data_IF_356100677822
#
_entry.id   IF_356100677822
#
_cell.length_a   1.000
_cell.length_b   1.000
_cell.length_c   1.000
_cell.angle_alpha   90.00
_cell.angle_beta   90.00
_cell.angle_gamma   90.00
#
_symmetry.space_group_name_H-M   'P 1'
#
loop_
_entity.id
_entity.type
_entity.pdbx_description
1 polymer ?
#
# COMPACT_ATOMS: atom_id res chain seq x y z
N UNK A 1 -15.57 28.83 -9.56
CA UNK A 1 -16.18 27.43 -9.89
C UNK A 1 -15.18 26.36 -9.78
N UNK A 2 -14.51 26.03 -9.20
CA UNK A 2 -13.35 24.89 -9.27
C UNK A 2 -14.29 24.09 -10.22
N UNK A 3 -13.15 23.77 -11.52
CA UNK A 3 -13.44 22.85 -12.55
C UNK A 3 -13.94 21.22 -11.63
N UNK A 4 -14.84 20.62 -11.53
CA UNK A 4 -14.77 19.02 -11.08
C UNK A 4 -13.56 18.31 -11.84
N UNK A 5 -12.22 17.85 -11.75
CA UNK A 5 -11.60 16.97 -11.88
C UNK A 5 -12.28 15.40 -12.49
N UNK A 6 -12.73 15.05 -13.54
CA UNK A 6 -13.08 14.00 -13.89
C UNK A 6 -12.62 12.77 -14.42
N UNK A 7 -11.79 11.99 -14.24
CA UNK A 7 -10.87 10.78 -15.31
C UNK A 7 -11.59 9.48 -14.55
N UNK A 8 -10.95 8.43 -15.36
CA UNK A 8 -11.19 7.22 -15.18
C UNK A 8 -9.98 6.51 -15.10
N UNK A 9 -9.89 5.54 -14.21
CA UNK A 9 -8.46 4.71 -13.74
C UNK A 9 -8.58 3.31 -14.37
N UNK A 10 -7.82 2.59 -15.13
CA UNK A 10 -7.12 1.66 -15.81
C UNK A 10 -6.63 0.81 -14.57
N UNK A 11 -7.13 -0.45 -14.40
CA UNK A 11 -6.41 -1.03 -13.35
C UNK A 11 -6.42 -2.73 -13.70
N UNK A 12 -4.87 -3.14 -13.72
CA UNK A 12 -4.34 -4.88 -13.91
C UNK A 12 -5.18 -5.26 -13.14
N UNK A 13 -5.22 -6.41 -13.08
CA UNK A 13 -5.81 -7.66 -11.88
C UNK A 13 -4.86 -7.67 -10.51
N UNK A 14 -4.90 -7.77 -9.50
CA UNK A 14 -4.23 -7.52 -8.24
C UNK A 14 -3.34 -8.86 -8.25
N UNK A 15 -2.40 -8.52 -8.20
CA UNK A 15 -1.53 -9.64 -7.89
C UNK A 15 -0.48 -9.59 -6.28
N UNK A 16 -0.37 -10.60 -5.95
CA UNK A 16 0.22 -10.69 -4.54
C UNK A 16 2.14 -10.95 -4.48
N UNK A 17 2.66 -9.69 -4.60
CA UNK A 17 4.22 -9.64 -4.09
C UNK A 17 4.87 -10.34 -3.02
N UNK A 18 5.38 -11.37 -3.55
CA UNK A 18 6.11 -12.07 -1.92
C UNK A 18 7.48 -11.31 -1.79
N UNK A 19 8.23 -11.72 -0.50
CA UNK A 19 9.55 -11.30 -0.32
C UNK A 19 10.74 -12.47 -1.48
N UNK A 20 11.62 -11.66 -2.03
CA UNK A 20 12.21 -12.09 -2.84
C UNK A 20 13.75 -13.30 -2.55
N UNK A 21 13.59 -13.35 -1.36
CA UNK A 21 14.46 -14.60 -0.36
C UNK A 21 13.35 -14.97 0.36
N UNK A 22 13.63 -16.67 0.60
CA UNK A 22 13.12 -17.03 2.07
C UNK A 22 13.23 -16.32 3.30
N UNK A 23 12.19 -16.06 3.87
CA UNK A 23 11.81 -15.61 5.55
C UNK A 23 11.86 -16.36 6.41
N UNK A 24 11.96 -16.02 7.50
CA UNK A 24 11.37 -17.36 8.39
C UNK A 24 9.65 -17.38 8.44
N UNK A 25 9.19 -18.31 8.96
CA UNK A 25 7.62 -18.72 8.91
C UNK A 25 7.80 -19.13 10.67
N UNK A 26 7.08 -18.13 11.28
CA UNK A 26 6.74 -17.94 12.63
C UNK A 26 5.65 -16.55 13.19
N UNK A 27 5.01 -17.17 13.99
CA UNK A 27 3.91 -16.42 14.44
C UNK A 27 4.69 -15.16 15.36
N UNK A 28 4.21 -13.96 15.08
CA UNK A 28 4.53 -12.67 15.95
C UNK A 28 3.43 -12.18 16.20
N UNK A 29 3.52 -12.25 17.54
CA UNK A 29 2.49 -11.40 18.56
C UNK A 29 2.16 -9.94 18.44
N UNK A 30 1.40 -9.69 18.49
CA UNK A 30 1.03 -7.88 18.43
C UNK A 30 1.11 -7.55 19.79
N UNK A 31 2.35 -6.17 19.75
CA UNK A 31 2.10 -5.49 21.38
C UNK A 31 0.98 -5.19 22.22
N UNK A 32 0.87 -4.68 23.16
CA UNK A 32 -0.42 -4.51 24.00
C UNK A 32 -1.43 -2.97 23.36
N UNK A 33 -0.25 -2.43 22.43
CA UNK A 33 -0.52 -1.05 21.90
C UNK A 33 -0.78 -1.38 20.74
N UNK A 34 -0.64 -1.97 20.11
CA UNK A 34 -1.14 -2.73 18.71
C UNK A 34 -2.33 -3.48 18.29
N UNK A 35 -2.72 -4.21 19.75
CA UNK A 35 -3.68 -5.27 19.94
C UNK A 35 -4.84 -4.46 19.86
N UNK A 36 -5.39 -3.19 19.68
CA UNK A 36 -6.43 -2.35 20.28
C UNK A 36 -7.50 -2.63 19.68
N UNK A 37 -8.76 -2.95 19.80
CA UNK A 37 -9.84 -3.11 18.96
C UNK A 37 -10.42 -1.83 18.42
N UNK A 38 -9.67 -0.53 18.44
CA UNK A 38 -10.18 0.48 18.04
C UNK A 38 -9.02 1.08 16.41
N UNK A 39 -8.44 0.06 16.66
CA UNK A 39 -6.89 0.06 15.28
C UNK A 39 -7.19 -0.66 14.21
N UNK A 40 -8.18 -1.68 14.53
CA UNK A 40 -8.50 -2.67 13.39
C UNK A 40 -8.96 -1.98 12.22
N UNK A 41 -8.32 -1.01 11.59
CA UNK A 41 -8.96 -0.46 10.17
C UNK A 41 -7.45 -0.22 9.66
N UNK A 42 -7.96 -0.47 8.16
CA UNK A 42 -6.86 0.32 6.76
C UNK A 42 -6.72 1.69 6.95
N UNK A 43 -5.65 2.23 6.63
CA UNK A 43 -5.50 3.77 6.98
C UNK A 43 -5.20 3.99 4.83
N UNK A 44 -5.49 4.76 4.69
CA UNK A 44 -5.27 4.87 3.33
C UNK A 44 -4.14 5.96 2.91
N UNK A 45 -3.05 6.09 2.56
CA UNK A 45 -2.03 7.28 2.21
C UNK A 45 -1.69 7.11 1.30
N UNK A 46 -2.38 8.50 0.33
CA UNK A 46 -1.72 8.93 -1.18
C UNK A 46 -0.27 9.64 -1.20
N UNK A 47 0.52 9.38 -1.61
CA UNK A 47 1.47 10.18 -2.35
C UNK A 47 1.94 10.14 -3.63
N UNK A 48 1.96 11.11 -3.88
CA UNK A 48 1.94 11.65 -5.19
C UNK A 48 3.94 11.99 -6.03
N UNK A 49 4.19 11.13 -6.80
CA UNK A 49 5.52 11.82 -7.13
C UNK A 49 5.66 12.59 -8.41
N UNK A 50 6.80 13.81 -8.57
CA UNK A 50 6.96 14.48 -9.51
C UNK A 50 7.89 13.03 -10.66
N UNK A 51 8.14 13.39 -11.97
CA UNK A 51 9.32 12.62 -13.08
C UNK A 51 10.31 13.06 -12.14
N UNK A 52 11.41 11.77 -12.18
CA UNK A 52 12.40 12.13 -11.93
C UNK A 52 13.72 11.77 -13.25
N UNK A 53 14.33 12.62 -13.72
CA UNK A 53 15.03 12.25 -14.59
C UNK A 53 15.97 10.65 -14.68
N UNK A 54 15.84 10.47 -13.71
CA UNK A 54 17.03 9.37 -12.83
C UNK A 54 15.73 7.86 -13.43
N UNK A 55 15.29 8.03 -13.29
CA UNK A 55 13.64 7.36 -13.86
C UNK A 55 13.76 7.36 -16.13
N UNK A 56 14.77 7.61 -15.96
CA UNK A 56 14.62 7.89 -18.10
C UNK A 56 14.67 6.64 -18.28
N UNK A 57 13.87 6.10 -19.27
CA UNK A 57 13.66 4.83 -19.37
C UNK A 57 13.61 3.31 -18.42
N UNK A 58 13.04 3.67 -17.44
CA UNK A 58 12.68 2.71 -16.43
C UNK A 58 10.76 3.05 -16.30
N UNK A 59 11.04 1.10 -16.30
CA UNK A 59 9.02 1.28 -15.95
C UNK A 59 9.15 1.76 -14.32
N UNK A 60 8.37 2.57 -13.90
CA UNK A 60 8.44 2.92 -12.27
C UNK A 60 7.58 2.02 -11.39
N UNK A 61 6.51 1.16 -12.10
CA UNK A 61 5.90 -0.42 -11.65
C UNK A 61 6.82 -1.39 -11.78
N UNK A 62 7.75 -1.58 -12.30
CA UNK A 62 8.88 -2.61 -12.43
C UNK A 62 9.34 -1.99 -11.25
N UNK A 63 9.63 -0.92 -11.10
CA UNK A 63 11.21 -0.98 -10.20
C UNK A 63 10.68 -0.89 -8.87
N UNK A 64 9.09 -0.63 -8.20
CA UNK A 64 9.04 -0.13 -7.44
C UNK A 64 8.47 -1.57 -7.03
N UNK A 65 7.96 -3.02 -7.86
CA UNK A 65 7.79 -4.11 -7.78
C UNK A 65 8.81 -4.85 -7.32
N UNK A 66 9.88 -4.75 -7.79
CA UNK A 66 11.19 -5.22 -7.51
C UNK A 66 11.90 -4.98 -6.14
N UNK A 67 11.70 -3.26 -6.05
CA UNK A 67 11.86 -3.14 -4.55
C UNK A 67 11.30 -3.50 -3.27
N UNK A 68 9.77 -3.70 -3.42
CA UNK A 68 9.30 -3.89 -2.55
C UNK A 68 9.51 -5.40 -2.32
N UNK A 69 9.56 -6.49 -3.43
CA UNK A 69 10.16 -7.41 -2.99
C UNK A 69 11.05 -8.28 -2.73
N UNK A 70 12.46 -7.22 -2.54
CA UNK A 70 13.58 -7.06 -1.58
C UNK A 70 13.02 -6.19 -0.41
N UNK A 71 12.28 -5.18 -0.29
CA UNK A 71 12.41 -4.47 1.06
C UNK A 71 11.41 -5.73 1.84
N UNK A 72 10.34 -6.62 1.71
CA UNK A 72 9.71 -7.63 2.06
C UNK A 72 10.95 -8.63 2.68
N UNK A 73 11.70 -8.52 2.17
CA UNK A 73 12.80 -9.72 2.87
C UNK A 73 13.36 -9.61 4.43
N UNK A 74 13.40 -7.74 4.57
CA UNK A 74 13.68 -7.17 5.68
C UNK A 74 12.30 -6.87 6.98
N UNK A 75 11.39 -6.54 5.97
CA UNK A 75 10.19 -6.34 6.23
C UNK A 75 9.06 -7.21 6.87
N UNK A 76 9.32 -8.70 6.70
CA UNK A 76 8.72 -9.98 6.28
C UNK A 76 7.63 -10.45 6.77
N UNK A 77 7.26 -10.19 8.30
CA UNK A 77 5.78 -9.92 8.67
C UNK A 77 4.57 -9.21 7.84
N UNK A 78 5.13 -8.08 7.12
CA UNK A 78 4.39 -7.46 6.31
C UNK A 78 4.16 -8.34 5.18
N UNK A 79 4.32 -9.30 4.83
CA UNK A 79 4.08 -10.03 3.77
C UNK A 79 3.10 -11.44 4.02
N UNK A 80 3.25 -11.30 5.68
CA UNK A 80 1.98 -12.61 6.22
C UNK A 80 0.58 -12.07 6.28
N UNK A 81 0.06 -12.84 7.26
CA UNK A 81 -1.87 -12.74 7.79
C UNK A 81 -1.77 -12.30 8.96
N UNK A 82 -2.51 -11.53 8.99
CA UNK A 82 -3.36 -10.87 10.43
C UNK A 82 -3.96 -12.12 11.28
N UNK A 83 -3.83 -12.51 11.87
CA UNK A 83 -5.08 -13.69 12.83
C UNK A 83 -5.32 -13.59 14.40
N UNK A 84 -6.29 -13.66 14.56
CA UNK A 84 -7.12 -13.91 16.00
C UNK A 84 -6.68 -14.90 16.95
N UNK A 85 -5.79 -14.80 17.93
CA UNK A 85 -5.69 -16.14 18.57
C UNK A 85 -6.56 -16.16 19.95
N UNK A 86 -6.18 -17.07 21.10
CA UNK A 86 -6.85 -17.23 21.92
C UNK A 86 -7.50 -15.59 22.76
N UNK A 87 -8.26 -15.53 23.80
CA UNK A 87 -8.33 -14.15 24.16
C UNK A 87 -8.13 -13.03 23.14
N UNK A 88 -8.74 -13.61 22.26
CA UNK A 88 -8.53 -12.22 20.69
C UNK A 88 -7.57 -11.53 20.50
N UNK A 89 -6.34 -11.77 21.12
CA UNK A 89 -4.96 -11.24 20.67
C UNK A 89 -5.03 -11.16 19.70
N UNK A 90 -4.30 -10.12 18.76
CA UNK A 90 -4.23 -10.40 17.50
C UNK A 90 -2.40 -10.81 16.95
N UNK A 91 -1.96 -11.19 15.92
CA UNK A 91 -0.73 -12.37 15.67
C UNK A 91 -0.89 -11.90 14.45
N UNK A 92 0.34 -11.53 13.75
CA UNK A 92 0.77 -12.30 12.28
C UNK A 92 1.32 -13.51 12.02
N UNK A 93 0.61 -14.37 11.30
CA UNK A 93 1.51 -15.71 10.50
C UNK A 93 1.98 -14.96 9.56
N UNK A 94 3.71 -15.16 9.68
CA UNK A 94 4.46 -14.80 8.80
C UNK A 94 4.85 -15.93 7.58
N UNK A 95 4.05 -15.75 6.64
CA UNK A 95 3.89 -16.87 6.00
C UNK A 95 4.37 -16.66 4.61
N UNK A 96 4.85 -15.19 4.41
CA UNK A 96 5.46 -14.70 3.05
C UNK A 96 4.64 -14.99 1.94
N UNK A 97 3.43 -15.07 1.99
CA UNK A 97 2.40 -15.05 0.80
C UNK A 97 2.49 -13.67 0.27
N UNK A 98 3.28 -12.50 0.91
CA UNK A 98 3.34 -11.32 0.05
C UNK A 98 2.10 -10.41 0.38
N UNK A 99 2.30 -9.23 0.01
CA UNK A 99 1.53 -7.78 0.24
C UNK A 99 0.69 -7.82 -1.07
N UNK A 100 -0.51 -7.20 -1.48
CA UNK A 100 -1.61 -7.02 -2.70
C UNK A 100 -0.72 -5.64 -3.47
N UNK A 101 -0.63 -5.71 -4.67
CA UNK A 101 -0.11 -4.73 -5.26
C UNK A 101 -1.08 -5.05 -6.49
N UNK A 102 -1.18 -3.74 -7.19
CA UNK A 102 -1.83 -3.20 -8.38
C UNK A 102 -1.38 -2.04 -8.94
N UNK A 103 -1.11 -2.55 -10.48
CA UNK A 103 -1.12 -1.57 -11.26
C UNK A 103 -1.78 -0.90 -11.71
N UNK A 104 -2.18 0.52 -12.16
CA UNK A 104 -3.11 1.17 -12.52
C UNK A 104 -2.40 2.30 -13.54
N UNK A 105 -3.19 3.19 -14.48
CA UNK A 105 -2.84 4.11 -15.62
C UNK A 105 -4.40 4.80 -15.84
N UNK A 106 -3.95 6.27 -15.26
CA UNK A 106 -5.02 7.24 -15.77
C UNK A 106 -4.79 8.21 -16.62
N UNK A 107 -5.53 8.63 -17.49
CA UNK A 107 -5.21 10.09 -18.71
C UNK A 107 -5.34 11.30 -18.05
N UNK A 108 -4.47 11.44 -17.00
CA UNK A 108 -4.66 12.81 -16.39
C UNK A 108 -3.32 13.10 -15.69
N UNK A 109 -3.16 14.54 -15.87
CA UNK A 109 -1.85 15.12 -15.35
C UNK A 109 -1.71 15.85 -13.58
N UNK A 110 -0.65 15.20 -13.15
CA UNK A 110 -0.73 15.94 -11.75
C UNK A 110 -1.04 17.25 -11.35
N UNK A 111 -0.72 18.22 -12.79
CA UNK A 111 -1.53 19.92 -12.49
C UNK A 111 -2.44 19.70 -12.63
N UNK A 112 -3.30 18.49 -12.90
CA UNK A 112 -4.62 19.12 -13.34
C UNK A 112 -5.40 18.98 -11.81
N UNK A 113 -4.87 18.04 -10.85
CA UNK A 113 -4.99 17.72 -9.58
C UNK A 113 -4.95 19.14 -8.66
N UNK A 114 -4.12 20.24 -9.24
CA UNK A 114 -4.14 21.89 -8.58
C UNK A 114 -2.55 21.28 -8.33
N UNK A 115 -2.28 22.87 -7.41
CA UNK A 115 -1.00 23.42 -6.76
C UNK A 115 -0.65 22.65 -5.81
N UNK A 116 -1.58 22.62 -4.96
CA UNK A 116 -1.55 22.04 -3.29
C UNK A 116 -2.07 20.67 -3.32
N UNK A 117 -1.81 19.94 -3.10
CA UNK A 117 -1.76 18.09 -3.29
C UNK A 117 -1.92 17.67 -1.82
N UNK A 118 -2.86 18.22 -1.53
CA UNK A 118 -3.57 18.38 0.07
C UNK A 118 -4.95 17.33 -0.18
N UNK A 119 -5.17 16.95 0.84
CA UNK A 119 -6.68 15.99 1.07
C UNK A 119 -7.77 17.59 1.26
N UNK A 120 -9.20 17.62 0.40
CA UNK A 120 -9.25 16.27 -0.19
C UNK A 120 -9.46 16.76 -1.61
N UNK A 121 -8.86 15.07 -1.65
CA UNK A 121 -8.37 14.88 -3.41
C UNK A 121 -9.12 14.58 -4.54
N UNK A 122 -9.43 15.50 -5.67
CA UNK A 122 -10.67 15.15 -6.47
C UNK A 122 -10.34 13.96 -7.43
N UNK A 123 -11.63 12.91 -7.33
CA UNK A 123 -11.44 11.90 -7.43
C UNK A 123 -11.08 11.07 -6.59
N UNK A 124 -11.90 10.88 -5.50
CA UNK A 124 -10.83 10.66 -4.31
C UNK A 124 -11.34 8.71 -4.86
N UNK A 125 -12.21 8.47 -5.01
CA UNK A 125 -12.95 6.90 -5.72
C UNK A 125 -12.63 6.49 -6.78
N UNK A 126 -11.55 7.16 -7.60
CA UNK A 126 -10.40 6.67 -8.81
C UNK A 126 -8.95 6.36 -7.93
N UNK A 127 -8.86 7.24 -7.29
CA UNK A 127 -7.43 7.08 -6.72
C UNK A 127 -7.22 6.12 -5.28
N UNK A 128 -8.86 5.55 -4.89
CA UNK A 128 -8.65 4.33 -4.06
C UNK A 128 -9.54 3.32 -4.45
N UNK A 129 -9.35 2.29 -5.03
CA UNK A 129 -9.49 0.83 -4.70
C UNK A 129 -9.81 0.10 -4.00
N UNK A 130 -10.74 -0.07 -3.16
CA UNK A 130 -10.75 -1.20 -2.48
C UNK A 130 -10.79 -2.71 -3.29
N UNK A 131 -9.75 -3.61 -3.31
CA UNK A 131 -10.15 -4.83 -3.69
C UNK A 131 -10.90 -5.54 -3.20
N UNK A 132 -12.02 -6.21 -3.95
CA UNK A 132 -13.32 -6.97 -3.28
C UNK A 132 -12.50 -8.24 -2.46
N UNK A 133 -13.16 -8.10 -1.23
CA UNK A 133 -12.56 -9.17 -0.06
C UNK A 133 -11.20 -8.74 0.88
N UNK A 134 -10.81 -7.64 0.37
CA UNK A 134 -9.37 -6.96 1.08
C UNK A 134 -9.70 -6.10 2.30
N UNK A 135 -11.02 -5.81 2.45
CA UNK A 135 -11.06 -4.81 3.52
C UNK A 135 -11.65 -5.49 4.70
N UNK A 136 -11.07 -6.66 4.92
CA UNK A 136 -11.27 -7.35 6.01
C UNK A 136 -10.16 -7.37 6.90
N UNK A 137 -9.98 -7.16 8.27
CA UNK A 137 -8.62 -6.86 8.72
C UNK A 137 -8.20 -8.43 9.14
N UNK A 138 -8.94 -9.64 9.12
CA UNK A 138 -8.18 -10.86 9.61
C UNK A 138 -7.87 -11.47 8.27
N UNK A 139 -6.65 -12.63 8.40
CA UNK A 139 -6.70 -13.06 7.17
C UNK A 139 -6.33 -12.93 5.62
N UNK A 140 -6.01 -11.16 5.33
CA UNK A 140 -6.23 -10.60 4.61
C UNK A 140 -4.42 -9.92 4.19
N UNK A 141 -4.30 -9.66 2.96
CA UNK A 141 -2.81 -8.69 3.19
C UNK A 141 -2.72 -7.63 4.10
N UNK A 142 -1.77 -7.88 4.49
CA UNK A 142 -1.47 -6.68 5.67
C UNK A 142 -1.31 -4.89 5.09
N UNK A 143 -1.08 -5.34 3.83
CA UNK A 143 -0.32 -4.33 2.83
C UNK A 143 -1.02 -4.22 2.17
N UNK A 144 -1.44 -3.21 1.22
CA UNK A 144 -2.07 -3.46 -0.45
C UNK A 144 -1.39 -1.71 -0.74
N UNK A 145 -0.83 -1.78 -2.08
CA UNK A 145 0.20 -0.87 -2.51
C UNK A 145 -0.57 -0.67 -4.14
N UNK A 146 -1.16 0.30 -4.57
CA UNK A 146 -1.55 0.63 -5.99
C UNK A 146 -0.18 1.71 -6.27
N UNK A 147 -0.05 1.14 -7.57
CA UNK A 147 0.58 2.52 -8.02
C UNK A 147 0.05 2.84 -9.39
N UNK A 148 0.04 3.98 -9.48
CA UNK A 148 -0.99 4.71 -10.54
C UNK A 148 -0.23 5.70 -11.37
N UNK A 149 -0.13 5.14 -12.65
CA UNK A 149 0.73 6.24 -13.88
C UNK A 149 -0.35 7.08 -14.16
N UNK A 150 0.54 8.27 -14.28
CA UNK A 150 -0.12 9.85 -14.80
C UNK A 150 0.72 9.89 -15.91
N UNK A 151 -0.61 10.66 -16.73
CA UNK A 151 -0.31 11.38 -18.04
C UNK A 151 1.02 12.56 -18.01
N UNK A 152 2.12 12.40 -18.51
CA UNK A 152 3.45 12.75 -18.52
C UNK A 152 4.62 12.78 -17.10
N UNK A 153 4.28 11.17 -16.95
CA UNK A 153 5.08 10.40 -16.46
C UNK A 153 5.34 11.18 -14.71
N UNK A 154 4.23 11.34 -14.23
CA UNK A 154 3.61 11.50 -12.54
C UNK A 154 3.55 9.92 -11.84
N UNK A 155 3.74 9.83 -10.97
CA UNK A 155 3.96 8.70 -10.10
C UNK A 155 2.74 8.66 -8.61
N UNK A 156 1.61 8.68 -8.78
CA UNK A 156 0.60 7.87 -7.91
C UNK A 156 0.99 6.87 -6.98
N UNK A 157 1.16 6.93 -5.50
CA UNK A 157 1.41 5.75 -5.03
C UNK A 157 0.50 5.35 -3.87
N UNK A 158 -0.38 4.79 -3.73
CA UNK A 158 -1.71 4.86 -2.40
C UNK A 158 -1.15 3.30 -1.99
N UNK A 159 -0.79 3.66 -0.45
CA UNK A 159 -0.46 2.39 0.60
C UNK A 159 -1.74 2.55 1.36
N UNK A 160 -2.06 0.87 1.66
CA UNK A 160 -3.11 0.51 2.56
C UNK A 160 -2.75 -0.73 3.21
N UNK A 161 -1.99 -0.04 4.92
CA UNK A 161 -1.82 -0.08 5.63
C UNK A 161 -2.71 -0.45 7.09
N UNK A 162 -2.52 -2.06 7.78
CA UNK A 162 -3.35 -1.35 8.83
C UNK A 162 -2.99 -0.38 10.09
N UNK A 163 -3.59 0.56 10.80
CA UNK A 163 -2.81 1.97 11.91
C UNK A 163 -1.89 1.07 12.75
N UNK A 164 -2.32 -0.14 13.49
CA UNK A 164 -1.51 -0.70 14.23
C UNK A 164 0.01 -0.88 13.49
N UNK A 165 -0.21 -1.33 12.30
CA UNK A 165 1.44 -1.76 11.79
C UNK A 165 1.64 -0.52 11.52
N UNK A 166 1.03 0.71 10.70
CA UNK A 166 2.00 2.02 11.01
C UNK A 166 2.47 2.46 11.97
N UNK A 167 2.01 2.61 12.89
CA UNK A 167 2.79 3.16 14.17
C UNK A 167 4.02 2.36 14.32
N UNK A 168 3.72 0.73 14.75
CA UNK A 168 5.59 0.08 15.09
C UNK A 168 6.30 0.25 13.92
N UNK A 169 5.61 0.42 12.74
CA UNK A 169 6.73 0.39 11.48
C UNK A 169 7.38 1.73 11.48
N UNK A 170 6.71 2.94 11.66
CA UNK A 170 6.99 4.38 11.27
C UNK A 170 8.21 4.47 12.58
N UNK A 171 8.16 4.19 13.69
CA UNK A 171 9.01 4.04 14.33
C UNK A 171 10.31 3.51 14.17
N UNK A 172 10.00 2.81 13.36
CA UNK A 172 11.39 1.47 13.07
C UNK A 172 12.29 2.12 11.63
N UNK A 173 11.67 2.58 11.43
CA UNK A 173 12.16 3.52 10.14
C UNK A 173 13.22 4.41 10.62
N UNK A 174 13.38 5.54 11.61
CA UNK A 174 13.73 6.36 11.96
C UNK A 174 14.63 6.13 13.60
N UNK A 175 14.73 4.80 13.47
CA UNK A 175 15.53 4.37 14.44
C UNK A 175 16.82 3.30 14.35
#
# INVERSE_FOLDING_TARGET
MAQSLLFKVKRSEPELISPSKPTPHEIKRLSDIDDQQSLRFHVPLIQFYNYNPIMEGKDPVVVIRKALAKTLVFYYPLAGRLREGPGRKLMVDCTGEGVLFIEADADVTLKQFGDALHPPFPCLGELIYDVPGSSDVLNTPLLLIQVLSLSLTHVCMRAHTLFMILFSYVLFIFA
#
